data_IF_214521503925
#
_entry.id   IF_214521503925
#
_cell.length_a   1.000
_cell.length_b   1.000
_cell.length_c   1.000
_cell.angle_alpha   90.00
_cell.angle_beta   90.00
_cell.angle_gamma   90.00
#
_symmetry.space_group_name_H-M   'P 1'
#
loop_
_entity.id
_entity.type
_entity.pdbx_description
1 polymer ?
#
# COMPACT_ATOMS: atom_id res chain seq x y z
N UNK A 1 14.79 39.50 45.67
CA UNK A 1 14.07 37.85 45.40
C UNK A 1 13.40 38.06 44.51
N UNK A 2 12.39 38.58 44.11
CA UNK A 2 10.76 38.03 43.21
C UNK A 2 11.48 38.20 42.15
N UNK A 3 12.40 38.87 41.20
CA UNK A 3 13.12 38.86 40.00
C UNK A 3 13.89 37.59 39.53
N UNK A 4 14.43 37.09 40.81
CA UNK A 4 15.35 35.65 39.93
C UNK A 4 14.43 34.83 40.30
N UNK A 5 13.24 34.18 40.93
CA UNK A 5 12.19 33.31 40.60
C UNK A 5 11.61 33.49 39.26
N UNK A 6 11.10 34.33 39.09
CA UNK A 6 10.61 34.61 37.80
C UNK A 6 11.50 34.18 36.74
N UNK A 7 12.88 34.83 36.43
CA UNK A 7 14.24 34.26 35.50
C UNK A 7 14.11 32.92 35.00
N UNK A 8 13.98 32.24 36.77
CA UNK A 8 14.21 30.44 36.58
C UNK A 8 12.55 30.04 35.85
N UNK A 9 11.76 30.51 36.28
CA UNK A 9 10.61 29.91 35.77
C UNK A 9 10.55 29.89 34.11
N UNK A 10 11.13 31.05 33.80
CA UNK A 10 11.00 31.48 32.20
C UNK A 10 12.09 30.29 31.45
N UNK A 11 12.89 30.33 31.67
CA UNK A 11 14.38 29.22 31.95
C UNK A 11 14.30 27.65 31.70
N UNK A 12 13.24 27.37 32.38
CA UNK A 12 12.61 26.06 32.92
C UNK A 12 11.71 25.76 31.58
N UNK A 13 10.86 26.80 31.40
CA UNK A 13 9.63 26.74 30.43
C UNK A 13 9.96 26.27 29.15
N UNK A 14 11.26 27.57 28.53
CA UNK A 14 11.61 27.82 27.50
C UNK A 14 12.47 25.55 27.38
N UNK A 15 13.36 25.67 28.17
CA UNK A 15 13.65 24.25 27.85
C UNK A 15 13.15 22.94 27.53
N UNK A 16 11.37 22.96 28.58
CA UNK A 16 10.81 22.10 28.32
C UNK A 16 9.88 22.44 26.82
N UNK A 17 10.04 23.22 26.28
CA UNK A 17 9.14 23.58 25.17
C UNK A 17 9.73 23.14 24.25
N UNK A 18 11.03 23.64 23.76
CA UNK A 18 12.20 22.99 22.79
C UNK A 18 12.98 21.80 22.97
N UNK A 19 12.72 21.18 24.14
CA UNK A 19 12.90 19.29 24.15
C UNK A 19 11.94 18.76 23.59
N UNK A 20 10.39 19.02 23.70
CA UNK A 20 9.25 18.74 23.20
C UNK A 20 8.89 18.85 21.63
N UNK A 21 9.38 19.71 21.38
CA UNK A 21 9.17 20.02 19.97
C UNK A 21 10.84 19.74 19.36
N UNK A 22 12.02 19.70 19.72
CA UNK A 22 12.92 18.78 19.29
C UNK A 22 13.08 17.49 18.92
N UNK A 23 12.32 16.95 20.15
CA UNK A 23 12.29 15.51 20.32
C UNK A 23 10.92 14.66 19.31
N UNK A 24 9.81 16.07 19.14
CA UNK A 24 9.04 15.49 17.95
C UNK A 24 9.27 15.61 16.54
N UNK A 25 10.18 16.74 16.26
CA UNK A 25 11.28 16.96 15.35
C UNK A 25 11.50 15.76 14.66
N UNK A 26 12.64 15.41 15.84
CA UNK A 26 13.80 13.76 15.63
C UNK A 26 13.11 12.26 15.49
N UNK A 27 11.98 12.56 15.69
CA UNK A 27 10.97 11.39 16.11
C UNK A 27 9.18 11.17 15.20
N UNK A 28 9.54 12.53 14.48
CA UNK A 28 8.56 12.04 13.08
C UNK A 28 8.72 11.01 12.66
N UNK A 29 7.27 9.89 12.20
CA UNK A 29 7.60 8.75 11.96
C UNK A 29 7.84 9.39 10.38
N UNK A 30 8.52 7.68 9.66
CA UNK A 30 9.05 8.18 8.44
C UNK A 30 7.84 8.25 7.31
N UNK A 31 6.88 9.56 6.47
CA UNK A 31 6.51 9.44 5.76
C UNK A 31 6.25 8.55 4.61
N UNK A 32 5.70 7.99 4.75
CA UNK A 32 5.70 6.77 3.47
C UNK A 32 4.93 7.43 2.25
N UNK A 33 6.10 7.51 1.17
CA UNK A 33 5.32 7.48 -0.17
C UNK A 33 5.02 7.08 -1.10
N UNK A 34 3.56 6.76 -1.16
CA UNK A 34 2.97 5.97 -2.26
C UNK A 34 2.92 6.35 -3.28
N UNK A 35 2.86 5.36 -4.28
CA UNK A 35 2.71 5.71 -5.73
C UNK A 35 1.29 5.62 -5.96
N UNK A 36 1.01 6.31 -6.66
CA UNK A 36 0.06 6.71 -7.32
C UNK A 36 -0.73 6.49 -8.41
N UNK A 37 -0.62 5.12 -8.88
CA UNK A 37 -1.56 4.89 -9.54
C UNK A 37 -2.86 4.92 -9.97
N UNK A 38 -3.07 5.23 -11.31
CA UNK A 38 -4.73 5.51 -11.98
C UNK A 38 -4.84 4.38 -12.70
N UNK A 39 -5.45 3.23 -12.67
CA UNK A 39 -6.14 2.13 -13.65
C UNK A 39 -7.33 2.37 -13.76
N UNK A 40 -7.56 2.97 -14.32
CA UNK A 40 -9.69 3.49 -14.46
C UNK A 40 -9.93 2.44 -15.62
N UNK A 41 -9.69 2.18 -16.79
CA UNK A 41 -9.76 0.90 -17.96
C UNK A 41 -9.59 -0.02 -18.34
N UNK A 42 -10.10 -1.42 -18.68
CA UNK A 42 -9.65 -2.52 -18.72
C UNK A 42 -7.94 -2.37 -19.63
N UNK A 43 -7.65 -1.36 -20.66
CA UNK A 43 -6.91 -1.20 -21.70
C UNK A 43 -5.42 -0.72 -20.28
N UNK A 44 -5.81 0.26 -19.85
CA UNK A 44 -5.00 0.74 -18.91
C UNK A 44 -4.33 -0.13 -17.63
N UNK A 45 -5.14 -1.29 -17.71
CA UNK A 45 -4.68 -2.35 -16.63
C UNK A 45 -4.13 -3.49 -17.27
N UNK A 46 -4.66 -3.77 -18.61
CA UNK A 46 -3.73 -4.95 -19.45
C UNK A 46 -1.83 -4.32 -20.02
N UNK A 47 -2.45 -3.24 -19.77
CA UNK A 47 -0.89 -2.07 -20.66
C UNK A 47 -0.11 -2.23 -19.17
N UNK A 48 -0.42 -2.01 -18.13
CA UNK A 48 0.57 -1.56 -17.29
C UNK A 48 0.60 -3.10 -16.41
N UNK A 49 -0.34 -4.26 -16.64
CA UNK A 49 0.14 -5.84 -16.20
C UNK A 49 1.36 -6.07 -17.03
N UNK A 50 0.87 -5.84 -18.49
CA UNK A 50 1.74 -6.22 -19.49
C UNK A 50 3.50 -5.74 -19.48
N UNK A 51 3.31 -4.07 -19.15
CA UNK A 51 4.73 -3.57 -18.24
C UNK A 51 5.34 -4.21 -17.21
N UNK A 52 4.72 -4.68 -16.37
CA UNK A 52 5.09 -4.88 -15.38
C UNK A 52 5.69 -6.74 -15.03
N UNK A 53 5.83 -7.07 -17.01
CA UNK A 53 6.21 -8.42 -17.20
C UNK A 53 5.32 -9.62 -17.24
N UNK A 54 3.67 -9.15 -16.93
CA UNK A 54 2.35 -9.92 -16.71
C UNK A 54 1.56 -10.03 -17.93
N UNK A 55 2.00 -10.37 -18.92
CA UNK A 55 0.81 -9.97 -20.27
C UNK A 55 -0.49 -10.62 -19.71
N UNK A 56 -1.61 -10.20 -19.99
CA UNK A 56 -3.09 -10.85 -19.30
C UNK A 56 -3.13 -11.59 -20.95
N UNK A 57 -3.63 -12.78 -20.78
CA UNK A 57 -4.44 -13.47 -21.97
C UNK A 57 -5.93 -13.13 -22.08
N UNK A 58 -6.45 -13.40 -22.85
CA UNK A 58 -7.77 -13.02 -23.54
C UNK A 58 -9.03 -13.36 -22.58
N UNK A 59 -8.92 -14.05 -21.70
CA UNK A 59 -9.80 -14.38 -20.84
C UNK A 59 -10.52 -13.02 -20.17
N UNK A 60 -11.83 -12.89 -19.59
CA UNK A 60 -12.28 -11.49 -19.38
C UNK A 60 -12.01 -12.01 -17.64
N UNK A 61 -11.48 -11.16 -17.14
CA UNK A 61 -11.29 -10.75 -16.01
C UNK A 61 -12.39 -10.87 -14.91
N UNK A 62 -12.03 -11.45 -13.74
CA UNK A 62 -13.00 -11.71 -12.96
C UNK A 62 -13.13 -10.07 -12.04
N UNK A 63 -14.52 -9.79 -11.51
CA UNK A 63 -14.52 -8.73 -10.42
C UNK A 63 -14.98 -8.90 -9.56
N UNK A 64 -15.02 -8.43 -8.31
CA UNK A 64 -15.53 -8.48 -7.06
C UNK A 64 -15.54 -7.12 -5.95
N UNK A 65 -16.69 -6.28 -6.08
CA UNK A 65 -17.56 -5.63 -5.16
C UNK A 65 -16.66 -5.90 -3.52
N UNK A 66 -15.25 -5.09 -2.77
CA UNK A 66 -15.28 -5.53 -1.75
C UNK A 66 -15.35 -3.76 -1.09
N UNK A 67 -15.28 -4.00 0.24
CA UNK A 67 -14.65 -2.99 1.23
C UNK A 67 -13.51 -3.20 1.61
N UNK A 68 -12.38 -2.54 1.52
CA UNK A 68 -11.11 -2.58 1.81
C UNK A 68 -11.07 -2.39 3.37
N UNK A 69 -10.68 -3.70 4.03
CA UNK A 69 -10.42 -3.89 5.51
C UNK A 69 -9.16 -3.20 6.10
N UNK A 70 -9.28 -2.93 7.37
CA UNK A 70 -8.50 -1.77 7.87
C UNK A 70 -7.32 -2.89 7.96
N UNK A 71 -5.94 -3.00 8.10
CA UNK A 71 -4.69 -3.25 8.11
C UNK A 71 -4.46 -3.90 9.86
N UNK A 72 -4.14 -4.73 9.29
CA UNK A 72 -3.89 -5.78 10.56
C UNK A 72 -2.35 -6.21 11.01
N UNK A 73 -2.13 -6.91 12.17
CA UNK A 73 -0.46 -6.75 12.16
C UNK A 73 -0.11 -8.40 12.29
N UNK A 74 -0.94 -9.52 12.01
CA UNK A 74 -1.34 -10.17 11.99
C UNK A 74 -2.20 -11.33 10.86
N UNK A 75 -1.46 -12.74 11.02
CA UNK A 75 -2.43 -13.47 10.03
C UNK A 75 -2.54 -13.03 8.29
N UNK A 76 -2.82 -13.79 7.37
CA UNK A 76 -2.64 -13.86 6.31
C UNK A 76 -2.49 -12.02 5.40
N UNK A 77 -3.61 -11.70 5.96
CA UNK A 77 -4.14 -10.35 5.65
C UNK A 77 -3.35 -8.95 6.05
N UNK A 78 -2.34 -9.61 7.28
CA UNK A 78 -1.37 -8.52 7.89
C UNK A 78 -0.18 -9.14 7.38
N UNK A 79 0.23 -10.04 6.63
CA UNK A 79 1.51 -10.36 5.37
C UNK A 79 0.97 -9.67 4.48
N UNK A 80 -0.51 -9.70 3.47
CA UNK A 80 -0.64 -9.19 2.52
C UNK A 80 -0.78 -7.00 2.85
N UNK A 81 -1.08 -6.63 3.90
CA UNK A 81 -0.70 -5.15 4.19
C UNK A 81 0.48 -5.10 3.95
N UNK A 82 1.36 -5.62 4.70
CA UNK A 82 3.18 -5.49 4.49
C UNK A 82 3.71 -5.52 3.74
N UNK A 83 3.11 -6.60 2.61
CA UNK A 83 3.79 -6.81 1.19
C UNK A 83 3.21 -5.49 0.41
N UNK A 84 1.94 -4.75 0.14
CA UNK A 84 1.18 -3.90 -0.17
C UNK A 84 1.98 -2.56 0.05
N UNK A 85 2.74 -2.66 1.10
CA UNK A 85 3.64 -1.45 1.42
C UNK A 85 5.16 -1.53 1.21
N UNK A 86 5.04 -2.49 1.01
CA UNK A 86 6.94 -2.56 0.20
C UNK A 86 6.51 -2.43 -1.02
N UNK A 87 5.62 -2.33 -1.59
CA UNK A 87 4.96 -2.00 -3.00
C UNK A 87 4.95 -0.36 -3.08
N UNK A 88 4.67 -0.15 -1.85
CA UNK A 88 4.28 1.31 -1.70
C UNK A 88 2.95 1.48 -2.53
N UNK A 89 2.02 0.67 -2.14
CA UNK A 89 0.65 1.34 -2.59
C UNK A 89 -0.33 1.27 -1.52
N UNK A 90 -1.23 2.63 -1.68
CA UNK A 90 -1.61 2.89 0.00
C UNK A 90 -2.83 2.39 0.34
N UNK A 91 -2.76 1.12 0.20
CA UNK A 91 -4.09 -0.09 1.08
C UNK A 91 -4.51 0.63 2.27
N UNK A 92 -3.49 0.50 3.43
CA UNK A 92 -3.71 1.43 4.66
C UNK A 92 -4.68 2.59 4.82
N UNK A 93 -4.72 3.25 3.86
CA UNK A 93 -4.76 4.70 3.83
C UNK A 93 -6.04 4.46 3.37
N UNK A 94 -6.14 3.44 2.18
CA UNK A 94 -8.00 3.03 1.99
C UNK A 94 -9.03 2.36 2.33
N UNK A 95 -8.75 2.04 3.96
CA UNK A 95 -9.34 1.30 4.66
C UNK A 95 -10.52 1.53 4.98
N UNK A 96 -12.32 1.01 4.73
CA UNK A 96 -13.36 1.50 4.53
C UNK A 96 -13.87 1.92 3.64
N UNK A 97 -13.15 1.88 2.29
CA UNK A 97 -13.43 2.73 0.88
C UNK A 97 -13.89 1.30 0.10
N UNK A 98 -14.99 1.85 -0.79
CA UNK A 98 -15.65 0.87 -1.51
C UNK A 98 -14.30 0.52 -2.47
N UNK A 99 -13.76 -0.55 -3.09
CA UNK A 99 -12.87 -0.72 -4.13
C UNK A 99 -13.75 -2.06 -4.93
N UNK A 100 -12.74 -2.65 -6.22
CA UNK A 100 -13.26 -3.63 -7.00
C UNK A 100 -12.25 -4.23 -6.97
N UNK A 101 -12.04 -5.63 -6.10
CA UNK A 101 -10.68 -6.53 -6.72
C UNK A 101 -11.30 -7.26 -8.59
N UNK A 102 -9.65 -7.21 -9.03
CA UNK A 102 -10.36 -7.46 -10.50
C UNK A 102 -8.99 -8.29 -10.35
N UNK A 103 -8.84 -10.01 -10.81
CA UNK A 103 -8.38 -10.86 -11.54
C UNK A 103 -8.18 -11.43 -12.88
N UNK A 104 -7.20 -11.28 -13.44
CA UNK A 104 -6.60 -11.66 -14.39
C UNK A 104 -5.87 -12.67 -14.44
N UNK A 105 -6.01 -13.67 -15.97
CA UNK A 105 -4.84 -14.32 -16.02
C UNK A 105 -4.26 -14.07 -16.69
N UNK A 106 -2.94 -14.58 -16.38
CA UNK A 106 -1.91 -13.49 -16.74
C UNK A 106 -0.36 -14.76 -17.15
N UNK A 107 0.47 -14.30 -18.10
CA UNK A 107 1.64 -15.15 -17.96
C UNK A 107 2.73 -14.50 -17.88
N UNK A 108 3.60 -15.82 -17.58
CA UNK A 108 5.31 -14.90 -16.91
C UNK A 108 5.87 -14.83 -17.95
N UNK A 109 6.07 -13.76 -18.42
CA UNK A 109 7.32 -13.91 -19.25
C UNK A 109 8.72 -14.29 -19.06
N UNK A 110 8.71 -14.50 -17.77
CA UNK A 110 10.02 -15.88 -17.86
C UNK A 110 10.01 -16.93 -17.55
N UNK A 111 8.70 -17.63 -17.08
CA UNK A 111 8.08 -19.17 -17.18
C UNK A 111 7.08 -19.02 -18.03
N UNK A 112 7.02 -20.41 -18.42
CA UNK A 112 5.51 -20.55 -19.70
C UNK A 112 4.54 -20.19 -18.45
N UNK A 113 4.81 -20.15 -17.38
CA UNK A 113 3.50 -20.38 -16.21
C UNK A 113 2.33 -19.47 -16.09
N UNK A 114 0.96 -20.26 -16.05
CA UNK A 114 0.05 -19.44 -15.70
C UNK A 114 -0.43 -18.82 -14.31
N UNK A 115 -0.15 -17.74 -14.36
CA UNK A 115 -0.18 -17.25 -12.82
C UNK A 115 -1.78 -16.61 -12.88
N UNK A 116 -2.23 -16.13 -11.70
CA UNK A 116 -3.41 -15.08 -11.54
C UNK A 116 -2.68 -13.70 -11.29
N UNK A 117 -2.93 -11.87 -11.71
CA UNK A 117 -2.97 -11.23 -11.39
C UNK A 117 -3.75 -10.05 -10.68
N UNK A 118 -3.95 -9.84 -9.05
CA UNK A 118 -5.41 -9.46 -8.66
C UNK A 118 -4.58 -8.36 -8.62
N UNK A 119 -5.58 -6.83 -8.69
CA UNK A 119 -5.64 -5.71 -8.75
C UNK A 119 -6.78 -5.19 -7.89
N UNK A 120 -6.17 -4.53 -6.77
CA UNK A 120 -7.67 -4.15 -6.13
C UNK A 120 -7.56 -2.46 -6.13
N UNK A 121 -8.69 -1.81 -6.66
CA UNK A 121 -8.68 -0.87 -7.28
C UNK A 121 -9.85 -0.15 -6.81
N UNK A 122 -9.67 0.94 -5.91
CA UNK A 122 -10.78 1.93 -5.31
C UNK A 122 -11.57 2.88 -6.52
N UNK A 123 -13.01 3.03 -6.68
CA UNK A 123 -14.25 3.62 -7.33
C UNK A 123 -13.28 4.67 -8.53
N UNK A 124 -12.45 5.65 -7.47
CA UNK A 124 -11.60 6.46 -8.16
C UNK A 124 -10.78 6.65 -10.02
N UNK A 125 -10.35 4.74 -9.50
CA UNK A 125 -9.71 4.27 -10.21
C UNK A 125 -8.10 4.23 -9.79
N UNK A 126 -7.80 4.18 -8.52
CA UNK A 126 -6.72 4.57 -8.09
C UNK A 126 -6.37 3.05 -7.32
N UNK A 127 -5.43 2.56 -7.65
CA UNK A 127 -4.18 1.12 -7.35
C UNK A 127 -4.10 0.64 -6.15
N UNK A 128 -4.81 0.52 -5.06
CA UNK A 128 -4.62 0.08 -3.63
C UNK A 128 -4.09 -0.95 -2.86
N UNK A 129 -3.96 -2.21 -4.08
CA UNK A 129 -3.33 -3.37 -3.43
C UNK A 129 -2.89 -4.13 -4.94
N UNK A 130 -1.66 -4.47 -4.97
CA UNK A 130 -1.58 -5.55 -6.32
C UNK A 130 -0.64 -7.03 -5.80
N UNK A 131 -1.12 -8.13 -6.59
CA UNK A 131 -0.59 -9.36 -6.44
C UNK A 131 -0.33 -10.35 -7.45
N UNK A 132 0.56 -11.46 -7.54
CA UNK A 132 0.46 -12.33 -7.89
C UNK A 132 -0.39 -13.66 -7.21
N UNK A 133 -0.34 -14.29 -7.95
CA UNK A 133 -1.08 -15.68 -7.35
C UNK A 133 -0.56 -16.77 -8.05
N UNK A 134 -0.23 -17.85 -7.64
CA UNK A 134 -0.20 -19.39 -8.14
C UNK A 134 -1.40 -20.67 -7.68
N UNK A 135 -1.98 -20.59 -8.76
CA UNK A 135 -2.93 -21.58 -8.06
C UNK A 135 -2.42 -22.62 -7.63
N UNK A 136 -1.22 -23.16 -8.41
CA UNK A 136 -0.48 -24.51 -7.53
C UNK A 136 -0.32 -24.40 -6.37
N UNK A 137 0.25 -22.97 -5.64
CA UNK A 137 0.95 -22.65 -4.31
C UNK A 137 -0.15 -21.54 -3.86
N UNK A 138 -1.80 -21.78 -3.35
CA UNK A 138 -2.20 -20.68 -3.15
C UNK A 138 -1.89 -20.20 -1.28
N UNK A 139 -1.37 -20.53 -0.77
CA UNK A 139 -0.77 -20.15 0.75
C UNK A 139 0.75 -19.12 0.36
N UNK A 140 1.21 -18.77 -0.93
CA UNK A 140 2.38 -17.75 -1.22
C UNK A 140 1.44 -16.85 -2.32
N UNK A 141 1.92 -15.29 -0.91
CA UNK A 141 1.71 -14.14 -1.62
C UNK A 141 3.06 -13.75 -2.14
N UNK A 142 3.00 -13.32 -3.23
CA UNK A 142 3.70 -12.63 -4.13
C UNK A 142 3.43 -11.05 -4.74
N UNK A 143 4.44 -10.51 -4.49
CA UNK A 143 4.50 -9.14 -5.05
C UNK A 143 4.32 -9.11 -6.80
N UNK A 144 3.65 -8.36 -7.33
CA UNK A 144 3.63 -7.87 -8.35
C UNK A 144 4.64 -6.93 -8.73
N UNK A 145 4.89 -5.37 -8.13
CA UNK A 145 5.85 -4.49 -8.60
C UNK A 145 7.12 -4.96 -7.37
N UNK A 146 8.34 -5.89 -8.05
CA UNK A 146 9.54 -5.89 -7.80
C UNK A 146 10.04 -4.60 -8.32
N UNK A 147 10.21 -3.80 -6.60
CA UNK A 147 11.30 -2.66 -7.11
C UNK A 147 12.65 -3.01 -6.42
#
# INVERSE_FOLDING_TARGET
MIRSRLLLAAAVSGVVLGGVWLYRYTHAAPTVSYQMIALQTDAQRRDWLTACGYPPTEAAPQLAAVLVPACTDSGTFGAYCTMQEAQRLPLADSAGAEAEQITYTVQNSSSESTLLAELLIRSDGTLVGAMLYDPAQPDQLTPLLTC
#
